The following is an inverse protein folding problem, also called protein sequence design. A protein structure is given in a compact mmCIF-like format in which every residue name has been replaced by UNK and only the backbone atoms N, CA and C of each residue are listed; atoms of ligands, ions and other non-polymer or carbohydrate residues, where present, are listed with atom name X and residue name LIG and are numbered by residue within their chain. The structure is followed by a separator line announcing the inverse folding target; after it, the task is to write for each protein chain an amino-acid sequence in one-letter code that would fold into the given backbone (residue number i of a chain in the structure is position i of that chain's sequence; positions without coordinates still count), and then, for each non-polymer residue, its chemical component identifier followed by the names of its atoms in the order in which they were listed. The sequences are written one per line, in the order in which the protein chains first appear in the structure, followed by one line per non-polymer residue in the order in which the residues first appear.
data_IF_246287693196
#
_entry.id   IF_246287693196
#
_cell.length_a   1.000
_cell.length_b   1.000
_cell.length_c   1.000
_cell.angle_alpha   90.00
_cell.angle_beta   90.00
_cell.angle_gamma   90.00
#
_symmetry.space_group_name_H-M   'P 1'
#
loop_
_entity.id
_entity.type
_entity.pdbx_description
1 polymer ?
#
# COMPACT_ATOMS: atom_id res chain seq x y z
N UNK A 1 -38.92 -20.78 2.23
CA UNK A 1 -38.78 -19.93 2.75
C UNK A 1 -37.40 -19.30 3.62
N UNK A 2 -37.15 -18.42 3.30
CA UNK A 2 -35.77 -17.98 3.61
C UNK A 2 -35.78 -17.60 5.84
N UNK A 3 -35.20 -18.72 5.95
CA UNK A 3 -35.09 -18.67 7.60
C UNK A 3 -34.78 -17.49 8.02
N UNK A 4 -35.12 -16.31 8.84
CA UNK A 4 -34.94 -15.28 9.47
C UNK A 4 -33.59 -15.26 10.34
N UNK A 5 -33.13 -16.18 11.06
CA UNK A 5 -31.66 -16.51 11.46
C UNK A 5 -30.72 -16.53 10.40
N UNK A 6 -30.89 -16.94 9.30
CA UNK A 6 -30.03 -17.29 7.96
C UNK A 6 -29.35 -15.57 7.85
N UNK A 7 -30.98 -15.03 7.46
CA UNK A 7 -30.60 -13.22 6.96
C UNK A 7 -29.88 -12.53 7.94
N UNK A 8 -30.04 -12.69 9.49
CA UNK A 8 -29.45 -12.00 10.39
C UNK A 8 -28.21 -12.98 10.75
N UNK A 9 -27.13 -13.84 10.21
CA UNK A 9 -26.44 -14.43 10.54
C UNK A 9 -26.41 -15.01 11.95
N UNK A 10 -27.54 -15.27 12.76
CA UNK A 10 -27.87 -15.97 13.99
C UNK A 10 -28.43 -17.71 13.96
N UNK A 11 -27.55 -18.20 12.78
CA UNK A 11 -27.43 -19.51 12.84
C UNK A 11 -28.22 -20.66 13.73
N UNK A 12 -27.64 -20.69 15.08
CA UNK A 12 -27.14 -20.89 16.31
C UNK A 12 -28.86 -20.47 17.25
N UNK A 13 -29.54 -19.41 16.41
CA UNK A 13 -30.53 -18.76 17.53
C UNK A 13 -31.98 -19.08 16.72
N UNK A 14 -32.87 -19.26 17.77
CA UNK A 14 -34.04 -19.09 17.69
C UNK A 14 -35.03 -17.48 17.87
N UNK A 15 -35.05 -17.15 17.05
CA UNK A 15 -35.54 -15.97 16.64
C UNK A 15 -37.54 -15.64 17.15
N UNK A 16 -37.79 -15.32 18.41
CA UNK A 16 -38.90 -15.40 19.15
C UNK A 16 -39.85 -14.29 18.83
N UNK A 17 -38.76 -12.83 18.26
CA UNK A 17 -39.98 -11.62 18.11
C UNK A 17 -38.51 -11.03 17.40
N UNK A 18 -39.24 -10.02 16.49
CA UNK A 18 -39.05 -8.95 15.21
C UNK A 18 -39.95 -7.68 15.37
N UNK A 19 -39.64 -6.62 15.87
CA UNK A 19 -40.70 -5.58 16.24
C UNK A 19 -39.97 -4.10 16.13
N UNK A 20 -40.64 -3.17 15.56
CA UNK A 20 -39.84 -1.73 15.55
C UNK A 20 -40.36 -1.71 16.90
N UNK A 21 -38.70 -0.46 17.34
CA UNK A 21 -39.22 0.34 18.48
C UNK A 21 -38.22 1.64 18.50
N UNK A 22 -38.60 2.41 18.69
CA UNK A 22 -38.02 3.52 18.80
C UNK A 22 -37.40 4.08 17.44
N UNK A 23 -37.64 3.62 16.21
CA UNK A 23 -36.97 4.21 15.05
C UNK A 23 -36.06 3.03 14.32
N UNK A 24 -35.84 2.02 15.02
CA UNK A 24 -35.15 0.96 14.97
C UNK A 24 -35.56 -0.55 14.86
N UNK A 25 -35.38 -1.73 14.86
CA UNK A 25 -35.72 -3.03 14.93
C UNK A 25 -34.91 -3.69 16.25
N UNK A 26 -35.85 -4.38 17.08
CA UNK A 26 -35.59 -5.15 18.36
C UNK A 26 -36.02 -6.49 17.95
N UNK A 27 -35.07 -7.19 18.14
CA UNK A 27 -34.90 -8.93 17.81
C UNK A 27 -34.65 -9.46 19.19
N UNK A 28 -35.90 -10.30 19.16
CA UNK A 28 -35.93 -11.15 20.79
C UNK A 28 -35.44 -12.53 20.17
N UNK A 29 -34.31 -13.34 20.68
CA UNK A 29 -34.10 -14.35 20.48
C UNK A 29 -33.49 -15.63 21.20
N UNK A 30 -33.18 -16.70 21.09
CA UNK A 30 -32.55 -17.51 22.01
C UNK A 30 -31.82 -18.77 21.71
N UNK A 31 -30.46 -18.72 22.17
CA UNK A 31 -29.51 -19.25 21.74
C UNK A 31 -30.15 -20.83 21.63
N UNK A 32 -30.09 -21.78 20.53
CA UNK A 32 -30.62 -23.18 20.44
C UNK A 32 -29.51 -24.06 20.38
N UNK A 33 -28.19 -23.52 20.67
CA UNK A 33 -27.20 -24.72 20.49
C UNK A 33 -26.29 -25.05 21.62
N UNK A 34 -25.68 -26.02 21.57
CA UNK A 34 -25.39 -26.45 22.96
C UNK A 34 -24.35 -25.70 23.76
N UNK A 35 -25.03 -25.90 24.99
CA UNK A 35 -24.36 -25.04 26.32
C UNK A 35 -23.37 -26.15 27.16
N UNK A 36 -22.09 -25.58 27.63
CA UNK A 36 -21.49 -26.54 28.07
C UNK A 36 -20.37 -25.16 29.32
N UNK A 37 -20.00 -25.95 30.39
CA UNK A 37 -19.52 -25.23 31.19
C UNK A 37 -17.63 -24.84 30.46
N UNK A 38 -17.19 -23.31 30.52
CA UNK A 38 -16.43 -22.59 30.02
C UNK A 38 -14.94 -22.95 31.09
N UNK A 39 -14.97 -23.97 32.01
CA UNK A 39 -13.46 -24.34 32.84
C UNK A 39 -13.54 -25.90 32.94
N UNK A 40 -14.18 -26.67 32.66
CA UNK A 40 -13.93 -27.74 32.38
C UNK A 40 -15.20 -28.67 31.16
N UNK A 41 -15.26 -27.65 30.79
CA UNK A 41 -16.38 -28.28 29.07
C UNK A 41 -17.81 -29.51 29.74
N UNK A 42 -17.92 -29.59 30.47
CA UNK A 42 -18.69 -30.38 31.06
C UNK A 42 -20.61 -29.93 31.10
N UNK A 43 -20.98 -30.56 30.31
CA UNK A 43 -22.72 -30.53 30.06
C UNK A 43 -23.38 -30.65 30.83
N UNK A 44 -23.54 -31.29 32.03
CA UNK A 44 -24.32 -31.08 33.21
C UNK A 44 -24.29 -30.18 33.65
N UNK A 45 -25.63 -29.13 33.67
CA UNK A 45 -25.47 -27.94 33.87
C UNK A 45 -27.19 -27.77 34.74
N UNK A 46 -26.71 -26.91 36.04
CA UNK A 46 -27.82 -26.75 36.47
C UNK A 46 -28.43 -25.42 36.20
N UNK A 47 -29.42 -25.06 36.16
CA UNK A 47 -29.91 -23.40 36.33
C UNK A 47 -30.30 -22.71 37.50
N UNK A 48 -29.62 -21.53 37.11
CA UNK A 48 -29.47 -20.36 38.75
C UNK A 48 -30.12 -19.26 38.42
N UNK A 49 -31.16 -19.03 37.60
CA UNK A 49 -32.05 -18.52 37.06
C UNK A 49 -31.87 -17.69 35.63
N UNK A 50 -33.00 -16.44 34.98
CA UNK A 50 -32.35 -15.92 33.50
C UNK A 50 -32.40 -14.80 33.91
N UNK A 51 -31.72 -14.41 32.53
CA UNK A 51 -31.30 -12.99 32.36
C UNK A 51 -31.55 -12.99 30.80
N UNK A 52 -31.92 -11.42 30.65
CA UNK A 52 -31.85 -10.94 29.17
C UNK A 52 -30.33 -9.87 28.94
N UNK A 53 -29.73 -10.60 27.71
CA UNK A 53 -28.69 -9.80 27.36
C UNK A 53 -29.17 -8.72 26.18
N UNK A 54 -28.50 -7.11 26.21
CA UNK A 54 -29.03 -6.58 25.05
C UNK A 54 -27.67 -6.18 24.33
N UNK A 55 -28.02 -6.61 23.31
CA UNK A 55 -26.48 -5.93 22.51
C UNK A 55 -26.69 -5.09 21.40
N UNK A 56 -26.27 -4.58 20.61
CA UNK A 56 -26.33 -3.85 19.34
C UNK A 56 -25.60 -5.15 18.45
N UNK A 57 -26.33 -5.09 17.23
CA UNK A 57 -26.24 -6.06 15.93
C UNK A 57 -26.08 -5.04 14.89
N UNK A 58 -25.94 -5.67 13.67
CA UNK A 58 -25.75 -4.99 12.35
C UNK A 58 -27.78 -4.28 12.00
N UNK A 59 -27.18 -3.01 11.96
CA UNK A 59 -28.51 -2.33 11.31
C UNK A 59 -28.58 -2.74 9.79
N UNK A 60 -29.87 -3.27 10.15
CA UNK A 60 -30.85 -3.42 8.70
C UNK A 60 -31.32 -2.15 8.01
N UNK A 61 -30.90 -2.35 6.94
CA UNK A 61 -31.24 -0.76 6.47
C UNK A 61 -30.39 0.34 6.52
N UNK A 62 -31.23 1.12 7.37
CA UNK A 62 -30.74 2.38 8.07
C UNK A 62 -30.94 2.81 9.16
N UNK A 63 -31.78 0.92 9.76
CA UNK A 63 -32.47 0.88 10.84
C UNK A 63 -31.73 0.23 12.26
N UNK A 64 -31.32 0.84 12.97
CA UNK A 64 -30.36 0.61 14.31
C UNK A 64 -31.17 -0.74 14.54
N UNK A 65 -30.58 -1.88 14.61
CA UNK A 65 -31.00 -3.68 15.19
C UNK A 65 -30.72 -3.22 16.83
N UNK A 66 -31.15 -4.00 17.60
CA UNK A 66 -31.22 -4.28 19.19
C UNK A 66 -31.76 -5.89 19.25
N UNK A 67 -30.29 -6.51 19.74
CA UNK A 67 -30.52 -8.42 19.90
C UNK A 67 -30.84 -8.09 21.77
N UNK A 68 -32.01 -8.59 21.64
CA UNK A 68 -32.35 -9.17 23.40
C UNK A 68 -32.32 -10.68 23.67
N UNK A 69 -31.00 -10.92 24.20
CA UNK A 69 -31.07 -12.57 24.23
C UNK A 69 -31.32 -13.25 25.36
N UNK A 70 -32.46 -14.19 25.74
CA UNK A 70 -32.56 -14.57 26.43
C UNK A 70 -31.64 -15.54 27.38
N UNK A 71 -31.10 -15.87 28.30
CA UNK A 71 -29.65 -16.50 28.48
C UNK A 71 -29.86 -16.87 30.17
N UNK A 72 -29.27 -18.06 30.68
CA UNK A 72 -29.18 -18.57 31.59
C UNK A 72 -28.49 -18.29 33.00
N UNK A 73 -28.31 -18.40 34.04
CA UNK A 73 -27.15 -18.41 34.94
C UNK A 73 -27.12 -19.78 35.50
N UNK A 74 -26.04 -20.59 35.03
CA UNK A 74 -25.74 -21.63 34.73
C UNK A 74 -24.69 -22.49 36.08
N UNK A 75 -25.10 -23.89 36.95
CA UNK A 75 -24.12 -23.76 37.93
C UNK A 75 -23.43 -25.60 37.01
N UNK A 76 -22.11 -25.20 36.73
CA UNK A 76 -21.69 -26.77 36.65
C UNK A 76 -22.03 -27.81 37.32
N UNK A 77 -22.33 -29.19 37.56
CA UNK A 77 -22.35 -30.40 38.32
C UNK A 77 -20.87 -30.87 38.37
N UNK A 78 -20.48 -31.03 37.60
CA UNK A 78 -18.82 -31.17 37.23
C UNK A 78 -18.07 -30.58 38.42
N UNK A 79 -17.71 -29.25 37.96
CA UNK A 79 -16.20 -28.50 38.76
C UNK A 79 -17.43 -27.63 39.57
N UNK A 80 -18.47 -27.60 39.95
CA UNK A 80 -19.09 -26.42 41.07
C UNK A 80 -19.44 -25.45 40.53
N UNK A 81 -18.59 -24.91 39.28
CA UNK A 81 -18.51 -23.09 39.54
C UNK A 81 -19.66 -23.10 38.53
N UNK A 82 -20.00 -21.70 38.98
CA UNK A 82 -20.89 -20.83 38.18
C UNK A 82 -20.66 -19.97 37.24
N UNK A 83 -21.33 -19.65 35.93
CA UNK A 83 -21.03 -18.93 34.62
C UNK A 83 -22.51 -18.28 34.22
N UNK A 84 -22.55 -17.25 33.65
CA UNK A 84 -23.85 -16.48 32.54
C UNK A 84 -23.09 -17.29 31.30
N UNK A 85 -24.15 -18.09 30.78
CA UNK A 85 -24.46 -18.34 29.40
C UNK A 85 -23.41 -17.25 28.66
N UNK A 86 -22.96 -18.33 27.71
CA UNK A 86 -21.87 -17.49 26.34
C UNK A 86 -22.85 -17.29 25.44
N UNK A 87 -22.67 -16.80 24.53
CA UNK A 87 -23.26 -16.48 23.44
C UNK A 87 -22.91 -16.37 22.06
N UNK A 88 -22.38 -17.34 21.06
CA UNK A 88 -21.86 -17.40 19.35
C UNK A 88 -22.09 -15.86 19.15
N UNK A 89 -20.67 -15.27 18.56
CA UNK A 89 -20.74 -14.27 17.70
C UNK A 89 -20.96 -12.55 18.70
N UNK A 90 -20.91 -12.99 20.11
CA UNK A 90 -21.05 -11.77 21.68
C UNK A 90 -20.17 -12.04 22.12
N UNK A 91 -18.87 -11.72 22.27
CA UNK A 91 -17.79 -11.41 22.98
C UNK A 91 -18.36 -11.22 24.71
N UNK A 92 -17.85 -11.75 25.63
CA UNK A 92 -18.05 -11.30 26.77
C UNK A 92 -17.78 -10.10 27.46
N UNK A 93 -18.63 -9.23 28.17
CA UNK A 93 -18.64 -7.86 29.05
C UNK A 93 -18.76 -6.98 27.26
N UNK A 94 -19.37 -7.66 26.22
CA UNK A 94 -19.41 -6.41 24.98
C UNK A 94 -20.39 -5.76 24.99
N UNK A 95 -20.93 -4.79 24.79
CA UNK A 95 -22.64 -4.37 24.52
C UNK A 95 -23.02 -4.60 22.45
N UNK A 96 -22.26 -5.16 21.78
CA UNK A 96 -21.98 -5.31 20.26
C UNK A 96 -21.58 -6.55 20.09
N UNK A 97 -22.23 -6.93 18.55
CA UNK A 97 -22.00 -8.37 18.73
C UNK A 97 -20.58 -8.38 17.72
N UNK A 98 -20.38 -9.37 17.30
CA UNK A 98 -18.96 -9.13 16.54
C UNK A 98 -19.52 -8.88 15.09
N UNK A 99 -20.61 -8.91 14.74
CA UNK A 99 -20.81 -8.90 13.26
C UNK A 99 -21.12 -7.23 13.38
N UNK A 100 -21.78 -6.65 13.99
CA UNK A 100 -21.07 -5.48 14.17
C UNK A 100 -20.10 -4.45 14.30
N UNK A 101 -19.29 -4.81 15.26
CA UNK A 101 -17.56 -4.69 15.42
C UNK A 101 -17.26 -4.83 14.12
N UNK A 102 -17.59 -5.66 13.40
CA UNK A 102 -17.36 -5.64 11.47
C UNK A 102 -17.72 -5.01 10.74
N UNK A 103 -18.70 -4.98 10.63
CA UNK A 103 -19.39 -3.82 10.19
C UNK A 103 -18.90 -2.36 10.14
N UNK A 104 -18.46 -2.11 11.49
CA UNK A 104 -17.92 -0.36 11.69
C UNK A 104 -16.49 -0.44 11.28
N UNK A 105 -15.53 -1.37 11.63
CA UNK A 105 -14.47 -1.88 11.22
C UNK A 105 -14.30 -1.29 9.16
N UNK A 106 -15.21 -2.31 8.75
CA UNK A 106 -15.10 -2.74 6.85
C UNK A 106 -15.32 -0.93 6.51
N UNK A 107 -16.53 -0.70 7.05
CA UNK A 107 -17.22 1.13 7.02
C UNK A 107 -15.79 2.39 7.37
N UNK A 108 -15.33 2.21 8.18
CA UNK A 108 -14.21 2.97 8.99
C UNK A 108 -13.13 2.57 8.16
N UNK A 109 -12.56 1.34 7.55
CA UNK A 109 -11.77 1.06 6.30
C UNK A 109 -11.81 1.68 5.07
N UNK A 110 -12.99 1.32 4.66
CA UNK A 110 -13.44 2.27 3.65
C UNK A 110 -13.24 3.57 2.92
N UNK A 111 -12.92 3.98 4.74
CA UNK A 111 -12.72 5.61 4.33
C UNK A 111 -14.38 6.47 4.96
N UNK A 112 -14.86 5.94 5.60
CA UNK A 112 -15.98 7.03 6.28
C UNK A 112 -15.38 7.11 7.70
N UNK A 113 -15.63 8.23 8.11
CA UNK A 113 -14.92 8.84 9.44
C UNK A 113 -15.72 8.64 10.67
N UNK A 114 -14.71 8.81 11.55
CA UNK A 114 -15.35 8.20 12.57
C UNK A 114 -16.33 9.12 13.74
N UNK A 115 -16.22 9.73 13.29
CA UNK A 115 -17.95 11.10 13.70
C UNK A 115 -19.18 10.93 12.88
N UNK A 116 -18.66 10.53 11.38
CA UNK A 116 -19.87 10.62 10.89
C UNK A 116 -20.30 9.02 10.89
N UNK A 117 -19.53 8.37 11.05
CA UNK A 117 -19.80 6.76 11.35
C UNK A 117 -20.90 6.31 12.85
N UNK A 118 -20.19 7.62 13.63
CA UNK A 118 -20.51 6.66 15.46
C UNK A 118 -22.10 8.14 15.12
N UNK A 119 -22.35 9.35 14.85
CA UNK A 119 -23.25 9.73 14.41
C UNK A 119 -24.90 8.75 13.80
N UNK A 120 -23.89 7.99 12.76
CA UNK A 120 -25.21 6.94 12.09
C UNK A 120 -25.45 5.82 12.52
N UNK A 121 -24.65 5.49 13.63
CA UNK A 121 -24.87 3.85 14.05
C UNK A 121 -25.02 4.11 15.87
N UNK A 122 -25.08 5.71 16.11
CA UNK A 122 -25.74 5.98 17.39
C UNK A 122 -24.44 5.33 18.72
N UNK A 123 -23.39 5.73 18.21
CA UNK A 123 -22.34 5.17 19.40
C UNK A 123 -21.11 6.45 19.01
N UNK A 124 -20.53 6.67 20.56
CA UNK A 124 -19.16 7.55 20.28
C UNK A 124 -18.17 7.24 19.02
N UNK A 125 -17.59 8.28 18.68
CA UNK A 125 -16.52 8.26 17.86
C UNK A 125 -15.25 7.37 18.53
N UNK A 126 -14.95 7.68 19.78
CA UNK A 126 -14.16 6.65 20.22
C UNK A 126 -14.48 5.29 20.55
N UNK A 127 -15.11 4.90 20.52
CA UNK A 127 -16.08 3.21 20.42
C UNK A 127 -15.75 2.83 18.97
N UNK A 128 -16.02 3.52 17.97
CA UNK A 128 -15.86 3.20 16.46
C UNK A 128 -13.92 2.88 16.16
N UNK A 129 -13.25 4.17 17.09
CA UNK A 129 -11.65 3.66 17.29
C UNK A 129 -11.20 2.56 17.62
N UNK A 130 -12.17 2.07 19.17
CA UNK A 130 -11.48 0.80 19.90
C UNK A 130 -11.80 -0.15 19.03
N UNK A 131 -13.17 -0.53 17.92
CA UNK A 131 -13.45 -1.46 17.23
C UNK A 131 -12.77 -1.46 16.04
N UNK A 132 -12.12 -0.24 15.65
CA UNK A 132 -10.78 -0.46 14.25
C UNK A 132 -9.77 -0.90 14.70
N UNK A 133 -8.89 0.05 16.05
CA UNK A 133 -8.03 -0.75 16.26
C UNK A 133 -8.09 -2.29 16.84
N UNK A 134 -9.36 -2.85 17.46
CA UNK A 134 -9.52 -4.51 17.98
C UNK A 134 -9.12 -5.01 16.39
N UNK A 135 -10.16 -4.53 15.30
CA UNK A 135 -10.27 -5.21 14.37
C UNK A 135 -8.91 -5.37 13.14
N UNK A 136 -8.09 -4.01 13.36
CA UNK A 136 -6.33 -4.48 13.18
C UNK A 136 -5.66 -5.04 13.57
N UNK A 137 -6.05 -5.60 15.08
CA UNK A 137 -5.09 -6.16 15.76
C UNK A 137 -5.22 -7.79 15.21
N UNK A 138 -6.32 -7.98 15.50
CA UNK A 138 -6.72 -9.42 14.53
C UNK A 138 -6.32 -9.66 13.20
N UNK A 139 -6.53 -9.08 11.51
CA UNK A 139 -6.18 -8.82 11.19
C UNK A 139 -4.19 -8.71 11.19
N UNK A 140 -3.54 -8.20 11.86
CA UNK A 140 -2.18 -7.95 12.03
C UNK A 140 -1.80 -9.60 12.63
N UNK A 141 -2.06 -9.84 13.92
CA UNK A 141 -2.01 -11.46 13.98
C UNK A 141 -1.56 -12.32 12.99
N UNK A 142 -1.95 -12.49 11.70
CA UNK A 142 -1.87 -12.70 10.83
C UNK A 142 -0.73 -12.80 9.96
N UNK A 143 -0.50 -10.90 9.68
CA UNK A 143 0.73 -10.99 9.03
C UNK A 143 2.36 -10.66 9.68
N UNK A 144 2.46 -10.94 10.77
CA UNK A 144 3.71 -10.90 11.61
C UNK A 144 4.51 -12.12 10.99
N UNK A 145 4.00 -13.21 10.26
CA UNK A 145 4.68 -14.22 9.90
C UNK A 145 5.04 -13.62 8.34
N UNK A 146 5.21 -12.97 7.95
CA UNK A 146 5.47 -12.85 6.44
C UNK A 146 7.45 -12.38 6.86
N UNK A 147 7.67 -13.34 5.58
CA UNK A 147 8.93 -13.07 5.28
C UNK A 147 9.26 -11.91 4.22
N UNK A 148 10.59 -11.61 3.69
CA UNK A 148 10.88 -10.80 3.08
C UNK A 148 10.30 -11.25 1.93
N UNK A 149 10.00 -10.05 0.77
CA UNK A 149 9.67 -10.66 -0.82
C UNK A 149 11.18 -11.16 -1.25
N UNK A 150 10.90 -11.94 -2.48
CA UNK A 150 11.70 -12.37 -3.44
C UNK A 150 12.65 -11.05 -4.21
N UNK A 151 11.57 -10.74 -4.57
CA UNK A 151 11.42 -8.92 -5.19
C UNK A 151 11.28 -8.12 -4.43
N UNK A 152 11.87 -7.29 -4.02
CA UNK A 152 11.70 -5.85 -3.44
C UNK A 152 11.56 -4.45 -4.36
N UNK A 153 10.34 -3.61 -4.13
CA UNK A 153 10.57 -2.58 -4.66
C UNK A 153 11.08 -1.70 -3.77
N UNK A 154 11.64 -0.79 -3.50
CA UNK A 154 11.88 0.71 -2.83
C UNK A 154 11.85 1.52 -3.32
N UNK A 155 10.93 2.47 -2.81
CA UNK A 155 10.71 4.15 -3.05
C UNK A 155 10.11 4.80 -2.70
N UNK A 156 10.14 6.17 -2.57
CA UNK A 156 9.79 7.67 -1.40
C UNK A 156 8.35 8.32 -2.08
N UNK A 157 7.96 8.38 -0.85
CA UNK A 157 6.33 8.79 -0.67
C UNK A 157 6.28 10.30 -0.31
N UNK A 158 5.97 10.70 -0.06
CA UNK A 158 5.86 12.13 0.80
C UNK A 158 4.26 11.72 1.70
N UNK A 159 4.82 12.08 2.81
CA UNK A 159 3.50 11.57 3.56
C UNK A 159 2.71 12.77 4.28
N UNK A 160 3.70 13.46 5.24
CA UNK A 160 2.92 15.24 5.79
C UNK A 160 4.00 15.87 5.71
N UNK A 161 3.60 17.39 5.80
CA UNK A 161 4.53 18.36 5.92
C UNK A 161 5.63 18.29 7.24
N UNK A 162 4.43 17.85 8.32
CA UNK A 162 5.73 17.70 9.75
C UNK A 162 6.43 16.56 9.83
N UNK A 163 6.09 15.42 8.82
CA UNK A 163 7.04 14.19 9.44
C UNK A 163 8.08 13.57 8.24
N UNK A 164 7.76 14.51 6.58
CA UNK A 164 8.39 14.22 5.60
C UNK A 164 8.08 12.90 4.51
N UNK A 165 8.84 12.56 4.90
CA UNK A 165 8.80 11.19 3.69
C UNK A 165 8.62 10.11 4.78
N UNK A 166 8.09 8.87 3.39
CA UNK A 166 7.99 7.65 4.13
C UNK A 166 8.34 6.64 3.33
N UNK A 167 9.52 5.98 3.42
CA UNK A 167 9.71 4.23 2.58
C UNK A 167 9.12 3.69 2.58
N UNK A 168 8.26 3.45 0.94
CA UNK A 168 7.30 2.14 0.95
C UNK A 168 8.89 0.85 -0.03
N UNK A 169 8.06 -0.10 0.74
CA UNK A 169 8.77 -1.49 0.80
C UNK A 169 7.48 -2.19 0.00
N UNK A 170 7.67 -2.61 -1.71
CA UNK A 170 6.77 -3.24 -2.31
C UNK A 170 7.24 -4.54 -2.52
N UNK A 171 6.22 -5.77 -2.46
CA UNK A 171 6.38 -7.06 -3.37
C UNK A 171 6.36 -6.89 -4.54
N UNK A 172 7.34 -6.75 -5.32
CA UNK A 172 7.34 -6.67 -6.83
C UNK A 172 6.70 -8.24 -7.51
N UNK A 173 6.62 -9.31 -6.97
CA UNK A 173 6.38 -10.46 -7.52
C UNK A 173 4.59 -10.67 -7.16
N UNK A 174 4.18 -10.49 -6.30
CA UNK A 174 3.07 -10.73 -5.58
C UNK A 174 2.01 -9.51 -5.89
N UNK A 175 2.66 -8.16 -6.45
CA UNK A 175 1.79 -7.00 -6.75
C UNK A 175 1.07 -6.24 -5.67
N UNK A 176 1.90 -5.87 -4.36
CA UNK A 176 0.94 -5.29 -3.25
C UNK A 176 2.41 -4.55 -2.16
N UNK A 177 2.06 -3.38 -1.45
CA UNK A 177 2.62 -3.41 -0.73
C UNK A 177 3.20 -3.98 0.46
N UNK A 178 4.44 -4.26 0.81
CA UNK A 178 5.32 -5.29 2.01
C UNK A 178 5.04 -4.56 3.10
N UNK A 179 5.46 -3.19 3.26
CA UNK A 179 5.62 -2.64 4.41
C UNK A 179 5.76 -0.88 3.56
N UNK A 180 5.76 -0.04 5.26
CA UNK A 180 5.88 1.50 4.67
C UNK A 180 6.68 1.62 6.10
N UNK A 181 7.86 2.30 5.99
CA UNK A 181 8.80 2.98 6.88
C UNK A 181 8.39 4.42 7.23
N UNK A 182 8.58 5.00 7.81
CA UNK A 182 8.63 6.20 8.15
C UNK A 182 10.31 7.02 7.76
N UNK A 183 10.86 7.77 7.07
CA UNK A 183 11.44 8.62 6.99
C UNK A 183 12.22 7.89 5.56
N UNK A 184 13.26 8.38 5.06
CA UNK A 184 14.09 8.10 4.05
C UNK A 184 15.63 8.09 3.84
N UNK A 185 16.31 8.42 5.43
CA UNK A 185 17.48 8.13 5.56
C UNK A 185 17.97 6.65 6.16
N UNK A 186 19.43 5.92 5.53
CA UNK A 186 20.40 5.04 6.60
C UNK A 186 19.48 4.66 7.78
N UNK A 187 19.66 5.72 9.09
CA UNK A 187 19.73 6.23 9.91
C UNK A 187 17.64 5.51 10.83
N UNK A 188 17.04 6.15 9.75
CA UNK A 188 15.41 6.18 9.90
C UNK A 188 14.88 4.58 9.46
N UNK A 189 15.62 4.20 8.54
CA UNK A 189 15.28 2.91 8.42
C UNK A 189 16.25 1.98 8.95
N UNK A 190 17.21 1.72 9.64
CA UNK A 190 18.40 1.11 10.36
C UNK A 190 17.02 0.12 11.53
N UNK A 191 16.72 0.53 12.25
CA UNK A 191 15.95 0.18 13.28
C UNK A 191 14.91 -1.22 12.88
N UNK A 192 14.23 -0.76 11.46
CA UNK A 192 13.52 -1.69 10.69
C UNK A 192 13.75 -2.81 10.71
N UNK A 193 14.92 -2.12 9.34
CA UNK A 193 15.54 -3.34 8.36
C UNK A 193 17.10 -4.22 9.57
N UNK A 194 17.00 -4.07 10.74
CA UNK A 194 17.38 -4.69 11.72
C UNK A 194 16.72 -5.64 11.93
N UNK A 195 15.35 -5.68 12.59
CA UNK A 195 14.30 -6.51 12.67
C UNK A 195 13.81 -7.31 11.56
N UNK A 196 13.81 -6.68 10.20
CA UNK A 196 13.24 -7.57 9.57
C UNK A 196 14.02 -9.23 9.38
N UNK A 197 13.21 -10.23 9.24
CA UNK A 197 13.62 -11.12 9.00
C UNK A 197 13.54 -11.95 7.47
N UNK A 198 14.34 -12.53 7.60
CA UNK A 198 14.91 -13.45 5.44
C UNK A 198 15.09 -12.60 4.88
N UNK A 199 16.01 -11.79 5.42
CA UNK A 199 16.55 -10.71 4.13
C UNK A 199 17.23 -11.44 3.09
N UNK A 200 18.19 -12.53 3.93
CA UNK A 200 18.92 -13.26 2.99
C UNK A 200 18.05 -13.67 1.79
N UNK A 201 17.02 -13.85 1.65
CA UNK A 201 16.33 -14.45 0.48
C UNK A 201 15.72 -13.53 -0.87
N UNK A 202 15.66 -12.72 -0.19
CA UNK A 202 15.84 -11.40 -0.97
C UNK A 202 17.05 -11.24 -2.30
N UNK A 203 16.55 -11.73 -3.73
CA UNK A 203 16.99 -11.93 -4.56
C UNK A 203 17.18 -10.52 -5.98
N UNK A 204 16.26 -9.55 -5.62
CA UNK A 204 16.56 -8.30 -6.29
C UNK A 204 15.67 -7.04 -5.89
N UNK A 205 16.13 -6.39 -5.73
CA UNK A 205 15.87 -5.00 -4.95
C UNK A 205 16.17 -3.64 -6.23
N UNK A 206 14.82 -3.13 -6.89
CA UNK A 206 14.37 -1.86 -7.78
C UNK A 206 14.21 -0.93 -6.77
N UNK A 207 14.88 -0.33 -7.15
CA UNK A 207 14.79 0.92 -6.49
C UNK A 207 15.41 2.45 -7.52
N UNK A 208 15.02 3.63 -6.77
CA UNK A 208 15.35 4.65 -7.76
C UNK A 208 16.98 4.81 -7.41
N UNK A 209 17.48 5.87 -8.51
CA UNK A 209 19.00 6.33 -8.38
C UNK A 209 19.26 7.02 -6.78
N UNK A 210 18.89 6.70 -5.91
CA UNK A 210 19.13 7.01 -4.57
C UNK A 210 20.51 6.63 -4.24
N UNK A 211 21.88 7.09 -3.46
CA UNK A 211 22.51 6.80 -2.80
C UNK A 211 22.64 5.92 -1.58
N UNK A 212 21.48 6.55 -1.29
CA UNK A 212 21.00 5.86 0.52
C UNK A 212 20.54 4.61 0.29
N UNK A 213 19.31 4.50 -0.48
CA UNK A 213 19.10 3.08 -1.08
C UNK A 213 19.88 2.04 -1.45
N UNK A 214 21.40 2.62 -2.12
CA UNK A 214 22.04 1.74 -2.74
C UNK A 214 22.83 1.40 -1.20
N UNK A 215 23.00 2.10 0.07
CA UNK A 215 23.83 1.65 0.86
C UNK A 215 23.36 0.97 1.41
N UNK A 216 22.18 1.49 2.11
CA UNK A 216 21.06 -0.19 2.64
C UNK A 216 20.74 -0.93 1.91
N UNK A 217 20.84 -1.17 0.61
CA UNK A 217 20.93 -2.56 0.54
C UNK A 217 22.01 -3.28 0.21
N UNK A 218 22.76 -2.72 0.06
CA UNK A 218 24.60 -3.91 0.29
C UNK A 218 24.39 -4.31 1.52
N UNK A 219 24.29 -3.30 2.75
CA UNK A 219 24.38 -3.38 4.24
C UNK A 219 23.15 -4.45 4.70
N UNK A 220 21.98 -4.93 3.92
CA UNK A 220 20.89 -5.70 4.49
C UNK A 220 20.59 -6.96 4.12
N UNK A 221 20.55 -6.36 2.55
CA UNK A 221 20.25 -7.26 1.70
C UNK A 221 21.53 -8.01 1.10
N UNK A 222 22.36 -9.17 1.21
CA UNK A 222 23.53 -9.46 1.05
C UNK A 222 23.47 -10.35 -0.39
N UNK A 223 22.02 -10.97 -0.63
CA UNK A 223 22.37 -11.55 -1.56
C UNK A 223 21.41 -11.37 -3.30
N UNK A 224 21.35 -9.99 -2.70
CA UNK A 224 20.21 -8.81 -3.61
C UNK A 224 20.77 -8.55 -4.80
N UNK A 225 20.51 -8.60 -6.01
CA UNK A 225 21.02 -7.50 -6.99
C UNK A 225 20.27 -6.47 -6.76
N UNK A 226 21.16 -5.14 -7.11
CA UNK A 226 20.21 -3.88 -7.40
C UNK A 226 20.04 -3.74 -8.36
N UNK A 227 18.68 -3.24 -9.26
CA UNK A 227 18.23 -3.14 -10.29
C UNK A 227 17.52 -1.62 -10.14
N UNK A 228 18.15 -0.72 -10.96
CA UNK A 228 17.44 0.50 -11.26
C UNK A 228 16.44 0.43 -11.51
N UNK A 229 15.11 1.73 -11.22
CA UNK A 229 14.25 1.68 -11.87
C UNK A 229 14.30 2.76 -13.04
N UNK A 230 13.21 1.90 -14.39
CA UNK A 230 13.87 2.52 -15.92
C UNK A 230 12.90 3.48 -15.66
N UNK A 231 12.24 4.43 -14.79
CA UNK A 231 10.91 4.87 -14.98
C UNK A 231 12.00 6.41 -14.02
N UNK A 232 12.58 6.21 -13.33
CA UNK A 232 13.65 6.95 -12.99
C UNK A 232 14.69 7.25 -13.52
N UNK A 233 15.36 6.85 -13.91
CA UNK A 233 16.89 6.44 -14.93
C UNK A 233 16.15 7.38 -16.60
N UNK A 234 15.07 7.11 -16.62
CA UNK A 234 14.68 8.41 -17.89
C UNK A 234 14.16 9.28 -17.77
N UNK A 235 13.54 9.78 -16.47
CA UNK A 235 13.09 10.99 -15.48
C UNK A 235 14.50 11.82 -15.63
N UNK A 236 15.42 11.37 -15.41
CA UNK A 236 17.19 11.89 -15.17
C UNK A 236 17.69 12.38 -16.65
N UNK A 237 17.20 11.17 -17.15
CA UNK A 237 18.20 11.73 -18.71
C UNK A 237 17.17 12.65 -19.06
N UNK A 238 15.85 12.95 -19.07
CA UNK A 238 14.99 13.95 -19.57
C UNK A 238 15.28 15.32 -18.76
N UNK A 239 15.41 14.72 -17.54
CA UNK A 239 16.15 16.24 -16.38
C UNK A 239 16.95 17.20 -17.32
N UNK A 240 18.26 16.19 -17.38
CA UNK A 240 19.88 16.89 -17.93
C UNK A 240 19.89 17.44 -19.49
N UNK A 241 18.48 16.80 -20.52
CA UNK A 241 18.68 17.05 -21.49
C UNK A 241 17.94 18.43 -21.56
N UNK A 242 16.38 18.84 -21.15
CA UNK A 242 16.02 19.72 -20.38
C UNK A 242 16.63 20.92 -20.01
N UNK A 243 17.59 20.79 -19.33
CA UNK A 243 18.19 22.20 -18.58
C UNK A 243 19.21 22.28 -19.76
N UNK A 244 19.76 21.45 -19.93
CA UNK A 244 20.70 21.89 -21.48
C UNK A 244 20.06 22.43 -22.36
N UNK A 245 19.01 22.13 -22.57
CA UNK A 245 17.87 23.32 -23.79
C UNK A 245 17.66 24.28 -23.28
N UNK A 246 17.19 24.25 -22.33
CA UNK A 246 17.11 25.43 -21.28
C UNK A 246 18.31 26.98 -21.43
N UNK A 247 19.54 26.42 -20.97
CA UNK A 247 20.80 27.36 -21.54
C UNK A 247 20.87 27.27 -22.90
N UNK A 248 21.00 26.67 -23.88
CA UNK A 248 20.65 26.90 -25.01
C UNK A 248 20.13 27.66 -25.76
N UNK A 249 18.82 27.54 -25.69
CA UNK A 249 17.47 28.56 -26.11
C UNK A 249 16.36 28.78 -24.78
N UNK A 250 17.19 29.95 -24.19
CA UNK A 250 15.89 30.31 -22.62
C UNK A 250 14.40 30.67 -23.12
N UNK A 251 14.60 31.24 -24.51
CA UNK A 251 13.32 31.68 -25.08
C UNK A 251 12.27 30.56 -25.04
N UNK A 252 12.96 29.62 -26.26
CA UNK A 252 11.79 28.45 -26.43
C UNK A 252 11.18 27.77 -25.53
N UNK A 253 12.59 27.59 -24.85
CA UNK A 253 12.41 26.30 -23.51
C UNK A 253 11.36 26.73 -22.99
N UNK A 254 10.71 27.49 -22.85
CA UNK A 254 9.69 28.36 -21.91
C UNK A 254 8.12 27.52 -22.75
N UNK A 255 8.20 27.40 -24.15
CA UNK A 255 7.13 27.24 -24.69
C UNK A 255 6.60 26.24 -24.36
N UNK A 256 5.21 25.72 -23.90
CA UNK A 256 4.57 24.30 -23.33
C UNK A 256 4.41 23.52 -24.64
N UNK A 257 4.37 23.98 -25.51
CA UNK A 257 4.07 22.93 -26.78
C UNK A 257 5.12 22.45 -27.20
N UNK A 258 6.15 23.21 -27.20
CA UNK A 258 7.87 22.66 -27.51
C UNK A 258 8.01 21.45 -26.30
N UNK A 259 8.19 22.39 -25.50
CA UNK A 259 8.30 21.27 -23.74
C UNK A 259 7.95 19.88 -24.01
N UNK A 260 6.68 20.43 -24.15
CA UNK A 260 5.74 18.52 -24.49
C UNK A 260 6.08 17.88 -25.74
N UNK A 261 6.59 18.46 -26.79
CA UNK A 261 7.74 17.34 -27.95
C UNK A 261 8.70 16.74 -27.56
N UNK A 262 9.75 17.93 -26.97
CA UNK A 262 10.82 17.38 -26.39
C UNK A 262 11.14 16.61 -25.42
N UNK A 263 10.35 16.45 -24.69
CA UNK A 263 9.90 15.43 -24.02
C UNK A 263 9.67 13.91 -24.26
N UNK A 264 8.73 14.01 -24.90
CA UNK A 264 8.53 13.11 -25.63
C UNK A 264 9.35 12.18 -26.50
N UNK A 265 9.14 10.61 -26.55
CA UNK A 265 9.92 10.12 -27.60
C UNK A 265 9.21 10.23 -29.00
N UNK A 266 10.27 10.14 -29.93
CA UNK A 266 9.80 10.64 -31.78
C UNK A 266 8.80 9.41 -31.75
N UNK A 267 8.89 8.23 -31.93
CA UNK A 267 7.68 7.84 -32.37
C UNK A 267 6.58 7.70 -31.47
N UNK A 268 6.08 8.25 -30.61
CA UNK A 268 5.19 8.83 -29.64
C UNK A 268 4.54 10.32 -30.48
N UNK A 269 5.25 10.69 -30.93
CA UNK A 269 4.72 12.09 -31.68
C UNK A 269 3.56 11.73 -33.05
N UNK A 270 2.78 12.32 -33.25
CA UNK A 270 2.15 12.57 -34.66
C UNK A 270 2.85 13.07 -35.90
N UNK A 271 2.42 12.86 -36.83
CA UNK A 271 3.20 13.54 -38.12
C UNK A 271 3.42 15.14 -38.24
N UNK A 272 2.51 15.85 -37.91
CA UNK A 272 2.48 16.83 -37.80
C UNK A 272 3.31 17.53 -36.80
N UNK A 273 3.20 16.84 -35.62
CA UNK A 273 4.04 17.04 -34.11
C UNK A 273 5.69 16.77 -34.28
N UNK A 274 5.75 15.68 -35.11
CA UNK A 274 7.00 15.90 -35.75
C UNK A 274 7.41 16.94 -36.66
N UNK A 275 6.94 17.06 -37.63
CA UNK A 275 7.20 18.66 -38.50
C UNK A 275 7.61 19.58 -38.26
N UNK A 276 6.81 19.42 -36.96
CA UNK A 276 7.17 20.96 -36.03
C UNK A 276 8.31 20.90 -35.74
N UNK A 277 8.86 19.68 -34.59
CA UNK A 277 9.50 19.71 -34.01
C UNK A 277 10.83 19.65 -34.42
N UNK A 278 10.67 18.93 -36.20
CA UNK A 278 12.09 18.81 -37.02
C UNK A 278 11.68 20.55 -37.25
N UNK A 279 11.14 21.03 -37.77
CA UNK A 279 11.35 22.30 -38.65
C UNK A 279 11.96 23.49 -37.07
N UNK A 280 11.57 23.38 -35.84
CA UNK A 280 12.51 23.98 -34.61
C UNK A 280 13.54 23.57 -34.90
N UNK A 281 14.13 22.25 -34.53
CA UNK A 281 15.37 21.37 -34.51
C UNK A 281 16.26 21.99 -36.06
N UNK A 282 15.80 22.09 -36.70
CA UNK A 282 16.42 22.50 -38.13
C UNK A 282 17.52 23.75 -37.62
N UNK A 283 16.89 24.69 -37.10
CA UNK A 283 16.70 26.04 -36.54
C UNK A 283 18.38 26.35 -35.83
N UNK A 284 18.51 25.15 -34.55
CA UNK A 284 19.57 24.84 -34.01
C UNK A 284 20.08 23.26 -33.81
N UNK A 285 21.34 23.30 -34.88
CA UNK A 285 21.76 21.97 -35.45
C UNK A 285 22.29 21.31 -34.13
N UNK A 286 23.28 22.05 -33.36
CA UNK A 286 23.78 21.84 -31.76
C UNK A 286 22.79 21.01 -30.92
N UNK A 287 21.49 21.18 -30.85
CA UNK A 287 20.41 21.15 -30.19
C UNK A 287 19.86 19.60 -30.80
N UNK A 288 19.72 19.80 -32.03
CA UNK A 288 19.24 18.38 -32.66
C UNK A 288 19.89 17.14 -32.34
N UNK A 289 21.33 17.50 -32.69
CA UNK A 289 22.63 16.44 -32.43
C UNK A 289 22.05 15.71 -30.82
N UNK A 290 22.15 16.90 -30.04
CA UNK A 290 21.45 16.74 -28.84
C UNK A 290 20.31 15.69 -28.24
N UNK A 291 19.42 16.02 -29.19
CA UNK A 291 17.91 15.67 -28.99
C UNK A 291 18.40 14.03 -29.89
N UNK A 292 18.28 13.52 -30.59
CA UNK A 292 19.06 12.48 -31.52
C UNK A 292 19.84 11.61 -30.49
N UNK A 293 20.81 12.52 -29.81
CA UNK A 293 21.23 11.58 -28.64
C UNK A 293 20.62 10.75 -27.61
N UNK A 294 19.51 11.96 -27.14
CA UNK A 294 18.95 11.39 -26.27
C UNK A 294 17.62 10.68 -26.55
N UNK A 295 17.66 10.84 -27.72
CA UNK A 295 16.35 9.51 -28.40
C UNK A 295 17.08 8.17 -28.04
N UNK A 296 18.23 7.86 -28.99
CA UNK A 296 19.03 6.90 -28.76
C UNK A 296 19.23 6.07 -27.63
N UNK A 297 20.03 7.02 -26.53
CA UNK A 297 20.25 6.90 -25.20
C UNK A 297 18.71 5.92 -24.67
N UNK A 298 17.68 7.03 -24.68
CA UNK A 298 16.34 6.44 -24.22
C UNK A 298 16.09 4.94 -24.76
N UNK A 299 15.81 5.03 -26.00
CA UNK A 299 15.71 3.83 -26.41
C UNK A 299 16.51 2.69 -26.61
N UNK A 300 18.17 2.85 -25.96
CA UNK A 300 18.82 1.75 -24.95
C UNK A 300 17.98 1.30 -24.01
N UNK A 301 18.13 2.27 -23.53
CA UNK A 301 17.55 1.92 -21.74
C UNK A 301 16.20 1.19 -21.86
N UNK A 302 15.49 1.65 -22.65
CA UNK A 302 13.94 0.94 -22.79
C UNK A 302 14.19 -0.52 -23.37
N UNK A 303 15.25 -1.11 -23.39
CA UNK A 303 15.06 -2.40 -23.98
C UNK A 303 14.66 -3.09 -22.90
N UNK A 304 14.03 -4.48 -22.89
CA UNK A 304 13.67 -5.63 -21.72
C UNK A 304 13.53 -6.64 -21.97
N UNK A 305 14.32 -7.51 -21.45
CA UNK A 305 13.85 -9.24 -21.65
C UNK A 305 14.68 -9.73 -22.32
N UNK A 306 15.99 -8.97 -22.02
CA UNK A 306 17.59 -9.33 -22.90
C UNK A 306 17.96 -10.78 -22.50
N UNK A 307 18.50 -11.32 -22.66
CA UNK A 307 19.62 -12.39 -22.75
C UNK A 307 20.35 -11.69 -22.54
N UNK A 308 21.61 -12.49 -21.47
CA UNK A 308 23.04 -12.25 -21.24
C UNK A 308 24.23 -11.81 -22.27
N UNK A 309 23.80 -12.66 -23.27
CA UNK A 309 24.83 -12.40 -24.29
C UNK A 309 24.22 -11.00 -25.39
N UNK A 310 22.66 -10.80 -25.07
CA UNK A 310 22.62 -9.29 -25.96
C UNK A 310 22.32 -8.22 -24.78
N UNK A 311 22.50 -8.33 -23.61
CA UNK A 311 23.04 -7.14 -22.66
C UNK A 311 24.40 -6.70 -22.18
N UNK A 312 25.19 -7.54 -22.45
CA UNK A 312 26.70 -7.07 -22.93
C UNK A 312 26.98 -6.43 -24.28
N UNK A 313 26.27 -6.73 -25.35
CA UNK A 313 25.80 -6.06 -26.42
C UNK A 313 25.90 -4.56 -25.87
N UNK A 314 24.74 -4.44 -25.67
CA UNK A 314 23.97 -3.16 -25.09
C UNK A 314 25.14 -2.25 -24.14
N UNK A 315 25.77 -2.86 -22.51
CA UNK A 315 26.50 -2.31 -22.30
C UNK A 315 27.85 -1.92 -23.07
N UNK A 316 28.49 -2.59 -24.01
CA UNK A 316 29.11 -1.45 -24.48
C UNK A 316 28.94 -0.06 -25.26
N UNK A 317 27.31 -0.17 -26.03
CA UNK A 317 27.06 0.88 -26.29
C UNK A 317 26.49 1.94 -25.31
N UNK A 318 26.21 1.37 -24.11
CA UNK A 318 25.81 2.27 -23.03
C UNK A 318 27.50 2.61 -22.77
N UNK A 319 28.30 2.42 -22.84
CA UNK A 319 29.50 2.62 -21.97
C UNK A 319 30.35 4.04 -22.77
N UNK A 320 30.04 3.48 -24.40
CA UNK A 320 30.10 4.42 -25.33
C UNK A 320 29.50 5.88 -25.68
N UNK A 321 28.04 5.52 -25.11
CA UNK A 321 27.06 6.37 -24.55
C UNK A 321 27.52 7.61 -23.37
N UNK A 322 27.83 7.10 -22.21
CA UNK A 322 27.98 7.93 -21.22
C UNK A 322 29.59 7.91 -21.58
N UNK A 323 30.71 7.87 -22.25
CA UNK A 323 31.83 8.72 -22.52
C UNK A 323 31.42 9.51 -23.58
N UNK A 324 30.80 9.56 -24.41
CA UNK A 324 30.38 10.79 -25.04
C UNK A 324 29.63 12.25 -24.31
N UNK A 325 29.14 11.31 -23.51
CA UNK A 325 28.57 12.55 -22.57
C UNK A 325 29.15 13.43 -21.64
N UNK A 326 30.20 12.25 -21.14
CA UNK A 326 31.41 12.77 -20.54
C UNK A 326 32.30 13.71 -20.98
N UNK A 327 32.62 13.55 -22.45
CA UNK A 327 33.10 14.44 -23.44
C UNK A 327 32.46 15.77 -23.75
N UNK A 328 31.54 15.78 -23.72
CA UNK A 328 30.52 16.65 -24.50
C UNK A 328 30.55 18.32 -24.00
N UNK A 329 31.26 18.72 -22.84
CA UNK A 329 31.84 20.40 -23.28
C UNK A 329 30.74 20.91 -22.44
N UNK A 330 29.48 20.39 -22.09
CA UNK A 330 27.91 21.02 -21.40
C UNK A 330 28.34 20.16 -20.36
N UNK A 331 28.32 21.48 -19.00
CA UNK A 331 28.13 20.76 -17.53
C UNK A 331 26.79 19.90 -17.25
N UNK A 332 25.84 19.88 -18.00
CA UNK A 332 24.01 19.26 -18.03
C UNK A 332 24.68 18.22 -18.20
N UNK A 333 25.57 17.62 -19.69
CA UNK A 333 25.51 15.97 -20.20
C UNK A 333 26.52 15.61 -19.42
N UNK A 334 27.79 16.35 -19.58
CA UNK A 334 29.17 15.82 -18.23
C UNK A 334 28.40 15.17 -16.86
N UNK A 335 27.56 15.93 -16.20
CA UNK A 335 26.38 15.54 -14.78
C UNK A 335 26.14 14.60 -15.37
N UNK A 336 25.31 14.56 -16.16
CA UNK A 336 24.20 13.06 -16.96
C UNK A 336 25.20 11.86 -17.14
N UNK A 337 26.22 11.93 -17.56
CA UNK A 337 27.47 11.67 -17.88
C UNK A 337 28.19 10.31 -16.67
N UNK A 338 28.44 11.42 -15.28
CA UNK A 338 29.05 10.67 -14.56
C UNK A 338 27.59 9.97 -13.21
N UNK A 339 26.72 10.51 -13.77
CA UNK A 339 25.77 9.79 -12.55
C UNK A 339 25.21 8.48 -13.31
N UNK A 340 24.66 8.53 -14.67
CA UNK A 340 25.31 7.14 -15.30
C UNK A 340 25.95 6.35 -14.99
N UNK A 341 27.25 6.63 -15.43
CA UNK A 341 28.72 5.56 -14.85
C UNK A 341 28.61 5.13 -13.64
N UNK A 342 28.34 6.23 -12.41
CA UNK A 342 28.43 5.84 -11.63
C UNK A 342 27.04 4.26 -10.72
N UNK A 343 26.23 4.63 -11.92
CA UNK A 343 24.87 4.07 -11.85
C UNK A 343 25.19 2.49 -12.75
N UNK A 344 26.11 2.34 -13.75
CA UNK A 344 25.78 1.74 -14.81
C UNK A 344 25.63 -0.25 -14.51
N UNK A 345 25.54 -0.66 -14.07
CA UNK A 345 26.03 -1.46 -13.38
C UNK A 345 24.59 -2.15 -12.72
N UNK A 346 23.66 -0.87 -11.77
CA UNK A 346 21.98 -1.55 -11.75
C UNK A 346 21.45 -1.10 -12.75
N UNK A 347 21.71 -0.04 -13.80
CA UNK A 347 20.86 0.29 -14.97
C UNK A 347 21.26 -0.57 -15.76
N UNK A 348 22.55 -1.21 -16.25
CA UNK A 348 22.59 -2.79 -17.34
C UNK A 348 22.12 -3.55 -16.61
N UNK A 349 21.66 -3.93 -15.00
CA UNK A 349 20.77 -4.78 -14.67
C UNK A 349 19.43 -5.12 -15.37
N UNK A 350 19.01 -3.71 -15.43
CA UNK A 350 17.58 -3.54 -15.64
C UNK A 350 17.02 -4.44 -17.22
N UNK A 351 17.79 -4.63 -17.99
CA UNK A 351 17.40 -5.00 -19.27
C UNK A 351 17.28 -6.36 -19.35
N UNK A 352 18.19 -6.95 -18.19
CA UNK A 352 17.74 -8.21 -17.91
C UNK A 352 16.37 -8.68 -16.96
N UNK A 353 16.29 -8.25 -15.69
CA UNK A 353 15.56 -7.69 -14.90
C UNK A 353 14.40 -6.93 -15.27
N UNK A 354 13.43 -6.99 -15.78
CA UNK A 354 12.62 -6.11 -16.21
C UNK A 354 11.33 -5.28 -15.25
N UNK A 355 11.66 -5.98 -13.96
CA UNK A 355 10.81 -5.51 -12.77
C UNK A 355 11.05 -3.70 -12.68
N UNK A 356 10.26 -3.12 -12.43
CA UNK A 356 9.91 -1.61 -12.63
C UNK A 356 9.34 -1.11 -11.52
N UNK A 357 9.25 -0.21 -10.47
CA UNK A 357 8.75 0.60 -9.69
C UNK A 357 7.58 0.65 -9.91
N UNK A 358 7.05 0.57 -11.11
CA UNK A 358 5.42 1.49 -11.50
C UNK A 358 4.25 0.94 -10.90
N UNK A 359 4.63 -0.57 -10.18
CA UNK A 359 3.26 -0.61 -9.48
C UNK A 359 3.34 0.59 -8.44
N UNK A 360 4.30 0.34 -7.26
CA UNK A 360 4.78 1.26 -6.47
C UNK A 360 3.98 2.82 -6.72
N UNK A 361 3.92 3.54 -7.78
CA UNK A 361 3.48 4.99 -8.25
C UNK A 361 2.17 4.02 -7.88
N UNK A 362 1.94 2.93 -8.78
CA UNK A 362 0.09 3.02 -8.58
C UNK A 362 -0.05 2.47 -6.97
N UNK A 363 0.58 2.27 -6.04
CA UNK A 363 0.15 2.21 -4.59
C UNK A 363 0.42 3.61 -3.65
N UNK A 364 1.04 4.41 -4.21
CA UNK A 364 1.46 5.73 -3.56
C UNK A 364 0.30 6.40 -4.04
N UNK A 365 -0.29 6.55 -5.34
CA UNK A 365 -1.67 7.31 -5.69
C UNK A 365 -2.99 6.44 -5.01
N UNK A 366 -3.00 5.16 -4.75
CA UNK A 366 -3.53 4.70 -3.63
C UNK A 366 -3.75 5.20 -2.21
N UNK A 367 -2.42 5.21 -1.48
CA UNK A 367 -1.97 5.70 -0.43
C UNK A 367 -2.31 7.08 -0.36
N UNK A 368 -1.92 7.85 -1.23
CA UNK A 368 -2.53 9.15 -1.32
C UNK A 368 -4.09 9.50 -1.03
N UNK A 369 -4.82 8.68 -2.29
CA UNK A 369 -6.37 8.61 -1.91
C UNK A 369 -6.57 8.37 -0.28
N UNK A 370 -6.00 7.07 0.11
CA UNK A 370 -5.84 6.97 1.80
C UNK A 370 -6.15 7.95 2.89
N UNK A 371 -5.00 8.54 2.58
CA UNK A 371 -4.24 9.95 3.22
C UNK A 371 -5.52 11.16 3.26
N UNK A 372 -5.57 11.51 2.19
CA UNK A 372 -7.31 11.90 1.60
C UNK A 372 -8.25 11.53 2.63
N UNK A 373 -8.78 10.68 2.03
CA UNK A 373 -10.11 10.20 2.69
C UNK A 373 -10.05 10.06 4.27
N UNK A 374 -8.81 10.88 4.98
CA UNK A 374 -8.88 10.37 6.66
C UNK A 374 -8.36 12.08 6.58
N UNK A 375 -8.53 12.75 5.92
CA UNK A 375 -8.26 14.21 6.26
C UNK A 375 -7.24 13.94 6.79
N UNK A 376 -6.05 13.38 6.29
CA UNK A 376 -4.47 13.33 6.91
C UNK A 376 -4.51 12.41 8.25
N UNK A 377 -3.10 12.00 8.29
CA UNK A 377 -2.72 11.46 9.70
C UNK A 377 -2.46 12.13 10.80
N UNK A 378 -2.35 11.90 11.89
CA UNK A 378 -1.62 12.60 12.71
C UNK A 378 -0.65 11.44 13.30
N UNK A 379 -1.02 10.01 13.36
CA UNK A 379 -0.42 8.84 13.74
C UNK A 379 0.25 8.09 12.54
N UNK A 380 0.98 8.07 12.50
CA UNK A 380 2.00 6.83 11.63
C UNK A 380 2.22 5.55 11.37
N UNK A 381 1.93 4.79 12.49
CA UNK A 381 1.58 3.77 12.71
C UNK A 381 -0.15 3.01 12.06
N UNK A 382 -1.41 3.94 12.55
CA UNK A 382 -2.01 3.87 11.51
C UNK A 382 -2.64 4.30 10.09
N UNK A 383 -1.73 5.37 9.98
CA UNK A 383 -1.60 4.70 8.29
C UNK A 383 -0.94 3.86 7.95
N UNK A 384 -0.21 3.30 8.04
CA UNK A 384 0.98 2.31 7.95
C UNK A 384 -0.31 1.11 7.78
N UNK A 385 -0.94 0.91 8.87
CA UNK A 385 -1.66 -0.29 9.25
C UNK A 385 -2.46 -0.09 7.52
N UNK A 386 -3.46 0.82 7.72
CA UNK A 386 -4.23 0.97 7.06
C UNK A 386 -3.73 0.40 5.57
N UNK A 387 -2.77 1.14 4.91
CA UNK A 387 -1.63 0.63 3.98
C UNK A 387 -1.66 -0.51 3.79
N UNK A 388 -1.06 -1.22 5.13
CA UNK A 388 -0.82 -2.71 4.67
C UNK A 388 -2.09 -3.19 4.24
N UNK A 389 -3.49 -3.06 4.74
CA UNK A 389 -4.59 -3.85 4.75
C UNK A 389 -4.99 -3.93 3.15
N UNK A 390 -4.81 -2.37 3.07
CA UNK A 390 -5.87 -1.82 1.89
C UNK A 390 -4.93 -2.13 0.42
N UNK A 391 -3.73 -2.19 0.39
CA UNK A 391 -2.62 -2.77 -0.72
C UNK A 391 -1.94 -3.79 -0.43
N UNK A 392 -1.50 -4.48 0.64
CA UNK A 392 -1.27 -5.77 1.53
C UNK A 392 -1.28 -6.83 0.84
#
# INVERSE_FOLDING_TARGET
MIEPEAVLGLLDYEITTIERHGGGIRISARYSGPISCPHCHGTRLRSKGRYVRRVRQESIGRRACLLELEGHKWRCLACRRQFRQRFPGILPCQRASEAFQRMIFGQHLDGINRSRLGKREGIGAATVERYFQRGLQRQFSEWHSRRCPLILGIDEHFFTRRKGYATTLCDLRNHRVYDVVLGRSELSLESYLQRLEGKSAVRLVCMDLASVYRSVVRKHFPNARIVADRFHVIRIVNHHFLNCWRELDPVESRNRGLLSLMRRHRHNLKPEQQARLAAYLAEFPGLDLIYRFKQRLCYLLLKKHRTRKQCQLLAVRFLKAIHQLRQAGLPQLVSLGETLHSWRNEIAAMWRFTRSNGITEGFHNKMELINRQAYGFHNFENYRMRVKLLCG
#
